data_IF_646247714629
#
_entry.id   IF_646247714629
#
_cell.length_a   1.000
_cell.length_b   1.000
_cell.length_c   1.000
_cell.angle_alpha   90.00
_cell.angle_beta   90.00
_cell.angle_gamma   90.00
#
_symmetry.space_group_name_H-M   'P 1'
#
loop_
_entity.id
_entity.type
_entity.pdbx_description
1 polymer ?
#
# COMPACT_ATOMS: atom_id res chain seq x y z
N UNK A 1 -38.31 31.06 5.57
CA UNK A 1 -37.86 29.61 4.97
C UNK A 1 -38.36 28.89 5.82
N UNK A 2 -38.72 27.93 5.52
CA UNK A 2 -39.93 26.49 6.02
C UNK A 2 -38.96 25.79 7.10
N UNK A 3 -39.60 25.78 8.66
CA UNK A 3 -38.14 24.85 9.13
C UNK A 3 -38.20 23.04 8.81
N UNK A 4 -39.20 22.94 7.85
CA UNK A 4 -39.10 21.59 7.66
C UNK A 4 -37.79 21.29 6.53
N UNK A 5 -37.56 22.28 5.45
CA UNK A 5 -36.94 22.21 4.55
C UNK A 5 -35.64 22.53 4.81
N UNK A 6 -35.45 23.28 5.95
CA UNK A 6 -33.89 23.62 6.96
C UNK A 6 -33.60 21.79 7.39
N UNK A 7 -34.46 21.27 7.67
CA UNK A 7 -33.91 19.63 8.40
C UNK A 7 -33.77 19.19 7.47
N UNK A 8 -34.67 19.00 6.03
CA UNK A 8 -34.16 18.21 4.88
C UNK A 8 -32.68 18.79 4.69
N UNK A 9 -32.30 19.95 3.96
CA UNK A 9 -31.01 20.32 3.45
C UNK A 9 -29.77 19.77 4.90
N UNK A 10 -30.24 19.97 6.13
CA UNK A 10 -29.35 19.77 7.19
C UNK A 10 -28.82 18.11 6.81
N UNK A 11 -29.82 17.17 6.52
CA UNK A 11 -29.88 15.72 6.51
C UNK A 11 -29.01 15.74 5.52
N UNK A 12 -29.03 16.10 4.12
CA UNK A 12 -28.75 16.13 3.07
C UNK A 12 -26.92 16.25 2.92
N UNK A 13 -26.54 17.72 3.99
CA UNK A 13 -25.10 17.62 3.98
C UNK A 13 -24.56 16.82 4.82
N UNK A 14 -24.98 16.74 6.23
CA UNK A 14 -24.52 15.37 6.53
C UNK A 14 -24.18 14.10 5.94
N UNK A 15 -25.06 13.37 4.86
CA UNK A 15 -24.58 12.21 4.07
C UNK A 15 -23.68 12.99 3.29
N UNK A 16 -23.31 14.20 3.30
CA UNK A 16 -22.22 14.30 2.02
C UNK A 16 -21.01 14.25 3.26
N UNK A 17 -20.80 14.84 3.99
CA UNK A 17 -19.66 14.64 4.98
C UNK A 17 -19.51 13.22 5.78
N UNK A 18 -20.11 12.38 5.93
CA UNK A 18 -19.73 10.67 6.06
C UNK A 18 -19.73 9.45 4.44
N UNK A 19 -19.59 10.13 3.64
CA UNK A 19 -19.19 9.64 2.34
C UNK A 19 -17.60 9.39 2.53
N UNK A 20 -16.97 10.54 2.87
CA UNK A 20 -15.19 10.47 2.20
C UNK A 20 -14.61 9.84 3.49
N UNK A 21 -14.96 9.06 4.59
CA UNK A 21 -14.17 8.49 5.34
C UNK A 21 -14.17 6.84 5.27
N UNK A 22 -14.86 6.42 4.49
CA UNK A 22 -14.35 5.05 3.94
C UNK A 22 -12.98 4.80 2.98
N UNK A 23 -12.58 5.04 3.40
CA UNK A 23 -10.60 4.18 3.00
C UNK A 23 -11.12 3.07 3.40
N UNK A 24 -11.73 2.49 2.31
CA UNK A 24 -12.25 0.86 1.75
C UNK A 24 -9.93 0.02 2.04
N UNK A 25 -10.00 -0.78 3.58
CA UNK A 25 -8.88 -1.58 3.17
C UNK A 25 -8.59 -1.92 2.14
N UNK A 26 -7.67 -1.83 1.38
CA UNK A 26 -7.06 -2.69 -0.07
C UNK A 26 -6.73 -4.18 0.77
N UNK A 27 -7.56 -5.07 -0.31
CA UNK A 27 -6.67 -6.64 0.24
C UNK A 27 -5.53 -6.97 -1.53
N UNK A 28 -4.37 -7.48 -0.58
CA UNK A 28 -3.02 -7.35 -1.70
C UNK A 28 -2.61 -8.67 -0.89
N UNK A 29 -2.33 -9.73 -1.97
CA UNK A 29 -1.61 -11.04 -1.76
C UNK A 29 -0.21 -10.99 -1.76
N UNK A 30 0.29 -11.75 -0.34
CA UNK A 30 1.63 -11.96 -0.22
C UNK A 30 2.39 -12.85 -1.16
N UNK A 31 3.64 -11.99 -1.35
CA UNK A 31 4.86 -12.79 -1.96
C UNK A 31 5.81 -13.01 -0.97
N UNK A 32 6.58 -14.16 -0.99
CA UNK A 32 7.49 -14.64 -0.50
C UNK A 32 8.85 -14.68 -1.05
N UNK A 33 10.24 -13.94 -1.04
CA UNK A 33 10.79 -13.35 -1.78
C UNK A 33 12.38 -14.00 -1.10
N UNK A 34 13.53 -14.26 -1.58
CA UNK A 34 14.46 -14.64 -1.26
C UNK A 34 15.67 -13.06 -1.52
N UNK A 35 16.95 -13.24 -1.01
CA UNK A 35 17.91 -12.11 -1.06
C UNK A 35 18.12 -11.70 -2.45
N UNK A 36 17.92 -12.90 -3.70
CA UNK A 36 18.34 -12.49 -4.99
C UNK A 36 17.19 -11.85 -5.91
N UNK A 37 16.04 -11.97 -4.91
CA UNK A 37 14.52 -11.12 -6.08
C UNK A 37 14.48 -12.42 -6.43
N UNK A 38 14.18 -13.64 -6.35
CA UNK A 38 13.52 -14.88 -6.64
C UNK A 38 12.03 -14.91 -5.58
N UNK A 39 10.83 -14.92 -6.40
CA UNK A 39 9.53 -15.05 -5.63
C UNK A 39 8.85 -15.92 -5.97
N UNK A 40 7.83 -16.52 -4.81
CA UNK A 40 7.09 -17.45 -4.85
C UNK A 40 5.76 -16.85 -3.77
N UNK A 41 4.57 -17.04 -5.10
CA UNK A 41 3.17 -16.77 -3.89
C UNK A 41 2.70 -17.34 -3.22
N UNK A 42 2.58 -16.84 -1.77
CA UNK A 42 2.73 -17.44 -0.41
C UNK A 42 0.95 -18.42 -0.62
N UNK A 43 0.71 -19.62 0.26
CA UNK A 43 -0.13 -20.51 -0.45
C UNK A 43 -0.80 -20.11 -1.60
N UNK A 44 -0.25 -20.47 -2.72
CA UNK A 44 -1.07 -20.11 -3.85
C UNK A 44 -1.68 -18.49 -4.24
N UNK A 45 -1.77 -17.74 -3.76
CA UNK A 45 -2.24 -16.81 -3.35
C UNK A 45 -3.08 -16.43 -3.10
N UNK A 46 -3.85 -17.11 -1.82
CA UNK A 46 -4.92 -17.28 -1.41
C UNK A 46 -4.30 -16.69 0.19
N UNK A 47 -3.27 -16.60 0.39
CA UNK A 47 -2.98 -15.57 1.48
C UNK A 47 -3.18 -14.02 1.44
N UNK A 48 -3.57 -13.30 2.10
CA UNK A 48 -4.44 -11.88 1.17
C UNK A 48 -3.44 -11.11 2.91
N UNK A 49 -3.90 -9.42 2.82
CA UNK A 49 -3.45 -8.60 3.35
C UNK A 49 -4.43 -7.29 3.76
N UNK A 50 -4.95 -6.72 4.54
CA UNK A 50 -5.57 -5.56 4.57
C UNK A 50 -4.50 -4.52 5.00
N UNK A 51 -4.71 -3.20 3.84
CA UNK A 51 -3.56 -2.01 3.82
C UNK A 51 -4.34 -1.24 2.61
N UNK A 52 -3.39 -0.67 2.40
CA UNK A 52 -3.50 1.01 1.95
C UNK A 52 -1.90 0.97 1.86
N UNK A 53 -2.18 1.42 0.33
CA UNK A 53 -0.78 1.88 -0.59
C UNK A 53 -0.36 2.88 -0.28
N UNK A 54 1.27 3.60 0.28
CA UNK A 54 1.72 4.82 0.24
C UNK A 54 2.86 4.87 -0.77
N UNK A 55 3.29 6.04 -1.13
CA UNK A 55 4.23 7.01 -1.55
C UNK A 55 5.51 7.79 -0.47
N UNK A 56 6.54 6.81 -0.51
CA UNK A 56 7.69 7.71 0.64
C UNK A 56 8.65 8.30 0.02
N UNK A 57 8.95 9.52 0.07
CA UNK A 57 9.62 10.21 -0.65
C UNK A 57 11.26 9.53 -0.26
N UNK A 58 12.26 9.85 -1.21
CA UNK A 58 13.76 9.60 -0.56
C UNK A 58 14.07 10.91 -0.71
N UNK A 59 14.15 11.48 -2.30
CA UNK A 59 14.87 13.01 -2.04
C UNK A 59 14.27 13.55 -3.31
N UNK A 60 14.23 14.71 -4.10
CA UNK A 60 13.46 15.43 -5.29
C UNK A 60 12.49 14.59 -5.95
N UNK A 61 13.68 13.71 -6.44
CA UNK A 61 12.94 12.92 -7.58
C UNK A 61 12.88 11.33 -7.65
N UNK A 62 12.96 11.19 -6.34
CA UNK A 62 12.91 9.89 -5.98
C UNK A 62 11.87 9.23 -4.98
N UNK A 63 10.97 8.09 -4.87
CA UNK A 63 10.07 7.62 -4.10
C UNK A 63 10.34 6.38 -4.40
N UNK A 64 9.41 5.84 -3.36
CA UNK A 64 9.21 4.89 -3.33
C UNK A 64 7.45 4.06 -2.83
N UNK A 65 6.88 3.43 -3.58
CA UNK A 65 5.82 2.55 -2.79
C UNK A 65 5.82 2.11 -1.71
N UNK A 66 5.32 2.18 -0.65
CA UNK A 66 5.01 0.90 0.88
C UNK A 66 3.54 0.41 1.01
N UNK A 67 3.19 -0.91 1.39
CA UNK A 67 2.03 -1.44 1.66
C UNK A 67 1.67 -0.77 3.50
N UNK A 68 1.25 0.07 3.77
CA UNK A 68 0.55 0.00 5.54
C UNK A 68 -0.36 -1.26 5.71
N UNK A 69 0.31 -2.08 6.47
CA UNK A 69 -0.71 -2.65 6.90
C UNK A 69 -1.64 -2.40 8.30
N UNK A 70 -2.64 -3.06 7.67
CA UNK A 70 -3.78 -2.47 9.16
C UNK A 70 -3.32 -2.94 10.62
N UNK A 71 -2.69 -3.75 10.54
CA UNK A 71 -2.34 -4.78 11.67
C UNK A 71 -1.08 -4.23 12.56
N UNK A 72 -0.53 -5.36 13.34
CA UNK A 72 0.79 -5.21 14.07
C UNK A 72 1.39 -5.64 13.78
N UNK A 73 2.86 -5.36 13.58
CA UNK A 73 4.18 -6.04 13.26
C UNK A 73 4.21 -7.60 13.43
N UNK A 74 3.30 -8.13 13.96
CA UNK A 74 3.36 -9.51 14.51
C UNK A 74 2.73 -10.34 13.29
N UNK A 75 1.55 -9.35 12.58
CA UNK A 75 1.21 -10.25 11.56
C UNK A 75 1.96 -10.66 10.47
N UNK A 76 3.56 -9.37 9.85
CA UNK A 76 4.14 -9.55 9.39
C UNK A 76 5.33 -10.72 9.50
N UNK A 77 5.66 -10.65 10.81
CA UNK A 77 6.38 -12.05 11.42
C UNK A 77 5.78 -13.22 11.16
N UNK A 78 4.51 -13.64 11.20
CA UNK A 78 3.83 -14.92 11.09
C UNK A 78 3.43 -14.74 9.53
N UNK A 79 3.44 -13.80 8.73
CA UNK A 79 4.14 -14.06 7.27
C UNK A 79 5.25 -14.16 7.03
N UNK A 80 6.58 -13.68 7.41
CA UNK A 80 7.54 -14.46 7.34
C UNK A 80 7.99 -16.04 7.64
N UNK A 81 7.20 -16.24 8.89
CA UNK A 81 7.60 -17.97 9.54
C UNK A 81 6.93 -18.83 8.33
N UNK A 82 5.63 -18.00 7.51
CA UNK A 82 4.70 -19.08 6.88
C UNK A 82 5.49 -18.95 5.36
N UNK A 83 6.23 -17.99 4.98
CA UNK A 83 7.35 -17.83 3.92
C UNK A 83 8.54 -19.26 4.01
N UNK A 84 9.16 -19.02 5.47
CA UNK A 84 10.01 -20.14 5.65
C UNK A 84 9.83 -21.19 5.71
N UNK A 85 8.15 -21.57 6.13
CA UNK A 85 7.73 -23.19 5.94
C UNK A 85 7.19 -23.38 4.95
N UNK A 86 6.99 -22.00 4.25
CA UNK A 86 6.21 -23.26 2.58
C UNK A 86 7.53 -23.41 1.37
N UNK A 87 8.70 -22.06 1.24
CA UNK A 87 9.50 -22.41 0.62
C UNK A 87 11.17 -22.33 1.20
N UNK A 88 11.14 -22.33 2.43
CA UNK A 88 12.45 -22.51 3.51
C UNK A 88 13.16 -21.40 3.47
N UNK A 89 13.98 -21.32 3.90
CA UNK A 89 14.85 -20.14 4.83
C UNK A 89 15.19 -19.28 4.42
N UNK A 90 15.71 -19.17 2.88
CA UNK A 90 16.17 -18.38 1.80
C UNK A 90 14.65 -17.53 1.64
N UNK A 91 13.81 -17.90 1.79
CA UNK A 91 12.40 -17.25 1.19
C UNK A 91 11.69 -16.21 1.94
N UNK A 92 12.89 -15.61 3.11
CA UNK A 92 12.18 -14.97 4.62
C UNK A 92 11.37 -13.82 4.57
N UNK A 93 11.48 -12.36 3.18
CA UNK A 93 11.34 -11.42 3.00
C UNK A 93 9.63 -11.74 2.53
N UNK A 94 8.56 -11.69 3.64
CA UNK A 94 7.39 -11.40 2.80
C UNK A 94 6.91 -10.44 2.51
N UNK A 95 6.39 -9.88 1.17
CA UNK A 95 5.92 -8.24 0.87
C UNK A 95 4.87 -8.57 -0.20
N UNK A 96 4.20 -7.46 0.01
CA UNK A 96 2.84 -7.96 -0.76
C UNK A 96 2.75 -7.77 -2.10
N UNK A 97 2.08 -8.44 -3.02
CA UNK A 97 2.13 -8.55 -4.36
C UNK A 97 1.55 -6.88 -5.30
N UNK A 98 2.45 -6.59 -5.87
CA UNK A 98 1.97 -4.90 -6.07
C UNK A 98 2.82 -5.07 -7.91
N UNK A 99 3.44 -6.15 -8.70
CA UNK A 99 3.95 -6.09 -9.85
C UNK A 99 5.55 -5.05 -9.42
N UNK A 100 5.69 -4.35 -8.68
CA UNK A 100 7.31 -3.85 -8.42
C UNK A 100 7.75 -4.43 -6.62
N UNK A 101 9.10 -4.05 -6.75
CA UNK A 101 9.19 -4.31 -5.27
C UNK A 101 9.11 -3.34 -4.22
N UNK A 102 8.50 -3.58 -3.39
CA UNK A 102 7.71 -3.00 -2.48
C UNK A 102 7.36 -3.30 -0.96
N UNK A 103 8.36 -3.26 -0.04
CA UNK A 103 7.93 -3.18 1.53
C UNK A 103 6.49 -3.36 1.99
N UNK A 104 6.22 -4.33 3.46
CA UNK A 104 5.40 -3.58 4.29
C UNK A 104 5.82 -2.45 5.04
N UNK A 105 5.26 -2.03 5.83
CA UNK A 105 5.05 -1.23 6.35
C UNK A 105 3.84 -0.93 7.55
N UNK A 106 4.19 -0.44 8.85
CA UNK A 106 3.23 -0.25 10.19
C UNK A 106 2.51 1.15 9.85
N UNK A 107 1.61 1.00 10.72
CA UNK A 107 1.01 2.66 10.96
C UNK A 107 1.89 3.57 11.18
N UNK A 108 3.11 3.65 11.97
CA UNK A 108 3.90 4.42 12.15
C UNK A 108 4.86 4.67 11.54
N UNK A 109 4.97 4.52 10.11
CA UNK A 109 5.96 4.39 9.05
C UNK A 109 7.31 3.57 9.20
N UNK A 110 7.21 2.65 9.98
CA UNK A 110 7.90 1.86 10.26
C UNK A 110 8.39 0.71 9.14
N UNK A 111 9.25 0.55 7.94
CA UNK A 111 9.48 0.18 7.58
C UNK A 111 10.09 -1.46 7.58
N UNK A 112 9.16 -2.65 7.13
CA UNK A 112 9.64 -3.79 7.66
C UNK A 112 10.76 -4.47 6.01
N UNK A 113 11.58 -5.05 6.72
CA UNK A 113 12.25 -5.61 5.53
C UNK A 113 11.66 -6.58 4.06
N UNK A 114 12.72 -6.14 3.20
CA UNK A 114 11.96 -6.37 1.98
C UNK A 114 12.70 -6.09 0.75
N UNK A 115 12.68 -5.95 -0.43
CA UNK A 115 13.20 -5.30 -1.70
C UNK A 115 12.29 -4.23 -1.87
N UNK A 116 13.02 -2.74 -2.26
CA UNK A 116 12.41 -1.79 -3.02
C UNK A 116 12.90 -1.32 -4.27
N UNK A 117 11.39 -1.34 -4.78
CA UNK A 117 11.75 -0.51 -6.06
C UNK A 117 11.64 1.22 -6.35
N UNK A 118 12.82 1.82 -6.40
CA UNK A 118 12.88 2.96 -6.85
C UNK A 118 12.08 3.59 -7.90
N UNK A 119 11.16 4.86 -7.88
CA UNK A 119 10.27 5.06 -8.79
C UNK A 119 10.83 6.27 -8.67
N UNK A 120 11.04 6.49 -10.06
CA UNK A 120 11.19 8.28 -10.30
C UNK A 120 10.01 9.25 -11.02
N UNK A 121 10.14 10.36 -9.84
CA UNK A 121 8.78 11.78 -10.53
C UNK A 121 9.15 12.06 -11.74
N UNK A 122 8.28 11.65 -12.96
CA UNK A 122 8.82 12.27 -14.71
C UNK A 122 8.35 13.66 -14.04
N UNK A 123 9.31 14.60 -14.13
CA UNK A 123 9.23 16.14 -14.36
C UNK A 123 8.36 16.69 -15.44
N UNK A 124 6.97 16.75 -15.07
CA UNK A 124 5.93 17.34 -15.57
C UNK A 124 6.87 18.28 -16.91
N UNK A 125 6.65 17.42 -18.00
CA UNK A 125 6.96 17.77 -19.28
C UNK A 125 6.30 19.23 -19.67
N UNK A 126 7.27 20.56 -19.35
CA UNK A 126 6.97 21.71 -19.44
C UNK A 126 7.02 22.05 -20.96
N UNK A 127 5.51 21.96 -20.96
CA UNK A 127 5.19 22.15 -22.78
C UNK A 127 5.33 23.13 -23.02
N UNK A 128 6.49 23.05 -23.81
CA UNK A 128 6.90 24.07 -24.55
C UNK A 128 6.04 24.58 -25.50
N UNK A 129 5.00 25.75 -25.06
CA UNK A 129 4.19 26.22 -25.73
C UNK A 129 4.86 27.03 -27.01
N UNK A 130 5.47 26.58 -28.09
CA UNK A 130 5.93 27.37 -29.44
C UNK A 130 4.97 28.28 -29.52
N UNK A 131 4.87 29.71 -29.08
CA UNK A 131 4.27 30.78 -29.46
C UNK A 131 4.91 30.92 -30.96
N UNK A 132 4.99 30.16 -32.26
CA UNK A 132 5.60 30.64 -33.52
C UNK A 132 4.24 32.39 -33.54
#
# INVERSE_FOLDING_TARGET
MNKQKLFFYFIFMISFLLHERYSIAEEVKVICSDKNQNWELLDKGNTKVQGKWQSMPIDENHYFVHFVIENDISQVTALKEKCIEEFGKEFYYAQPFSGIWTPFSTNNCQLLDGHITLLQEEEPEHSFLHFG
#
